data_IF_131005937887
#
_entry.id   IF_131005937887
#
_cell.length_a   1.000
_cell.length_b   1.000
_cell.length_c   1.000
_cell.angle_alpha   90.00
_cell.angle_beta   90.00
_cell.angle_gamma   90.00
#
_symmetry.space_group_name_H-M   'P 1'
#
loop_
_entity.id
_entity.type
_entity.pdbx_description
1 polymer ?
#
# COMPACT_ATOMS: atom_id res chain seq x y z
N UNK A 1 1.70 13.33 9.68
CA UNK A 1 3.08 12.81 8.81
C UNK A 1 2.21 12.73 7.63
N UNK A 2 1.37 13.57 6.68
CA UNK A 2 0.31 13.47 5.52
C UNK A 2 1.10 12.99 4.52
N UNK A 3 2.31 13.17 4.00
CA UNK A 3 3.19 12.36 3.07
C UNK A 3 3.55 11.12 3.04
N UNK A 4 4.01 10.76 4.48
CA UNK A 4 4.29 9.31 4.75
C UNK A 4 2.85 8.90 4.61
N UNK A 5 2.09 9.09 5.41
CA UNK A 5 0.64 8.23 5.27
C UNK A 5 0.54 8.04 3.39
N UNK A 6 0.01 9.24 2.95
CA UNK A 6 -0.45 9.42 1.50
C UNK A 6 0.38 8.53 0.57
N UNK A 7 1.89 8.54 0.61
CA UNK A 7 2.58 7.45 -0.50
C UNK A 7 2.48 6.06 0.31
N UNK A 8 2.26 5.77 1.64
CA UNK A 8 1.99 4.37 1.78
C UNK A 8 0.75 3.79 1.54
N UNK A 9 -0.79 4.68 1.73
CA UNK A 9 -1.97 4.59 1.63
C UNK A 9 -1.97 3.97 -0.05
N UNK A 10 -1.37 5.17 -0.80
CA UNK A 10 -1.16 5.08 -2.34
C UNK A 10 -0.47 3.40 -2.81
N UNK A 11 0.36 3.53 -2.32
CA UNK A 11 1.78 2.53 -2.68
C UNK A 11 0.49 0.83 -2.60
N UNK A 12 0.18 0.74 -1.03
CA UNK A 12 -0.96 -0.07 -1.08
C UNK A 12 -2.24 -0.35 -1.99
N UNK A 13 -2.57 0.45 -2.44
CA UNK A 13 -3.73 0.53 -3.45
C UNK A 13 -2.99 -0.36 -4.60
N UNK A 14 -2.13 0.54 -5.00
CA UNK A 14 -0.95 -0.06 -6.23
C UNK A 14 -0.83 -1.35 -6.08
N UNK A 15 -0.13 -2.06 -4.99
CA UNK A 15 0.28 -3.48 -4.91
C UNK A 15 -0.95 -4.28 -5.17
N UNK A 16 -2.29 -3.62 -4.27
CA UNK A 16 -3.22 -5.01 -4.60
C UNK A 16 -3.85 -4.81 -5.89
N UNK A 17 -3.54 -3.52 -6.80
CA UNK A 17 -3.83 -4.01 -8.30
C UNK A 17 -3.05 -4.81 -8.85
N UNK A 18 -1.32 -4.51 -9.03
CA UNK A 18 -0.59 -5.54 -9.24
C UNK A 18 -0.75 -6.93 -8.78
N UNK A 19 -1.59 -7.19 -7.97
CA UNK A 19 -1.61 -8.90 -7.36
C UNK A 19 -2.18 -9.58 -8.06
N UNK A 20 -3.65 -8.24 -8.48
CA UNK A 20 -5.07 -9.12 -9.10
C UNK A 20 -4.32 -8.93 -10.36
N UNK A 21 -3.57 -8.25 -10.95
CA UNK A 21 -2.80 -8.21 -12.33
C UNK A 21 -1.75 -9.39 -12.83
N UNK A 22 -1.37 -9.81 -11.84
CA UNK A 22 -0.49 -10.65 -12.02
C UNK A 22 -1.16 -11.98 -11.38
N UNK A 23 -2.63 -12.38 -11.03
CA UNK A 23 -3.24 -13.60 -11.34
C UNK A 23 -4.00 -13.45 -12.61
N UNK A 24 -4.33 -12.63 -12.45
CA UNK A 24 -5.24 -12.69 -14.02
C UNK A 24 -4.52 -12.67 -15.35
N UNK A 25 -3.21 -12.48 -15.22
CA UNK A 25 -2.21 -12.51 -16.59
C UNK A 25 -1.20 -13.72 -15.88
N UNK A 26 -1.48 -14.79 -16.39
CA UNK A 26 -0.84 -16.31 -15.45
C UNK A 26 0.42 -16.44 -16.12
N UNK A 27 0.93 -15.69 -17.60
CA UNK A 27 2.40 -15.38 -18.19
C UNK A 27 2.80 -14.37 -18.07
N UNK A 28 2.42 -13.57 -16.66
CA UNK A 28 3.37 -12.36 -15.87
C UNK A 28 4.71 -12.86 -15.90
N UNK A 29 6.05 -12.15 -16.74
CA UNK A 29 7.20 -12.46 -16.06
C UNK A 29 7.51 -12.10 -14.45
N UNK A 30 8.43 -13.27 -13.85
CA UNK A 30 8.64 -12.78 -12.97
C UNK A 30 9.54 -11.68 -12.42
N UNK A 31 10.27 -11.23 -13.60
CA UNK A 31 10.57 -9.78 -13.15
C UNK A 31 9.70 -8.81 -13.21
N UNK A 32 9.27 -8.83 -14.41
CA UNK A 32 7.94 -7.43 -14.24
C UNK A 32 7.53 -7.49 -12.70
N UNK A 33 6.91 -8.68 -12.20
CA UNK A 33 6.15 -8.64 -10.70
C UNK A 33 6.96 -8.70 -9.83
N UNK A 34 8.61 -8.68 -9.81
CA UNK A 34 9.91 -7.86 -8.96
C UNK A 34 10.31 -6.83 -9.17
N UNK A 35 9.96 -6.03 -9.80
CA UNK A 35 10.40 -4.99 -10.32
C UNK A 35 9.15 -3.87 -9.93
N UNK A 36 8.00 -4.32 -10.09
CA UNK A 36 6.69 -3.72 -9.85
C UNK A 36 6.27 -3.80 -8.13
N UNK A 37 6.53 -4.80 -7.41
CA UNK A 37 5.44 -5.10 -6.72
C UNK A 37 6.81 -4.38 -5.40
N UNK A 38 8.65 -4.94 -5.43
CA UNK A 38 9.45 -4.73 -5.04
C UNK A 38 10.05 -3.96 -4.94
N UNK A 39 10.28 -3.70 -6.48
CA UNK A 39 11.34 -2.54 -6.52
C UNK A 39 10.08 -0.99 -6.66
N UNK A 40 8.95 -0.84 -7.33
CA UNK A 40 8.69 0.55 -7.62
C UNK A 40 7.77 0.36 -6.36
N UNK A 41 7.03 0.16 -5.78
CA UNK A 41 5.85 -0.04 -4.41
C UNK A 41 6.75 -0.01 -3.18
N UNK A 42 8.15 -1.11 -3.16
CA UNK A 42 9.05 -0.68 -1.97
C UNK A 42 9.96 0.70 -2.13
N UNK A 43 10.49 1.25 -2.89
CA UNK A 43 10.70 2.49 -3.58
C UNK A 43 9.87 3.57 -3.21
N UNK A 44 8.34 3.28 -3.35
CA UNK A 44 7.47 4.55 -3.18
C UNK A 44 6.96 4.63 -1.91
N UNK A 45 6.85 3.19 -1.37
CA UNK A 45 6.58 3.17 -0.07
C UNK A 45 7.81 3.47 1.09
N UNK A 46 7.31 3.87 2.45
CA UNK A 46 8.34 3.70 3.78
C UNK A 46 8.19 3.45 5.01
N UNK A 47 8.20 1.99 5.23
CA UNK A 47 8.25 1.84 6.90
C UNK A 47 9.18 2.42 7.46
N UNK A 48 9.88 2.79 7.56
CA UNK A 48 11.43 3.27 8.41
C UNK A 48 10.95 4.40 8.67
N UNK A 49 10.77 5.26 7.55
CA UNK A 49 9.99 6.97 7.90
C UNK A 49 8.64 6.76 8.92
N UNK A 50 7.54 5.85 8.86
CA UNK A 50 6.54 5.67 9.36
C UNK A 50 6.89 5.36 10.94
N UNK A 51 7.73 4.65 10.99
CA UNK A 51 8.29 4.13 12.40
C UNK A 51 8.89 5.27 13.00
N UNK A 52 9.96 5.87 12.81
CA UNK A 52 11.07 7.18 13.49
C UNK A 52 9.67 8.21 13.49
N UNK A 53 9.08 8.51 12.44
CA UNK A 53 7.80 9.78 13.21
C UNK A 53 6.89 9.08 14.74
N UNK A 54 6.55 7.69 14.50
CA UNK A 54 6.09 7.03 15.39
C UNK A 54 6.82 7.31 16.69
N UNK A 55 8.39 6.79 16.82
CA UNK A 55 9.18 7.06 17.72
C UNK A 55 9.12 8.68 18.15
N UNK A 56 9.21 9.64 17.37
CA UNK A 56 9.23 10.66 17.61
C UNK A 56 8.09 11.58 18.21
N UNK A 57 7.17 11.05 17.76
CA UNK A 57 5.64 11.10 18.94
C UNK A 57 5.72 10.12 19.92
N UNK A 58 6.07 9.55 20.33
CA UNK A 58 6.23 8.74 21.09
C UNK A 58 7.53 9.71 22.39
N UNK A 59 8.31 10.42 21.95
CA UNK A 59 9.57 11.10 22.47
C UNK A 59 9.33 12.64 23.27
N UNK A 60 7.96 13.44 22.43
CA UNK A 60 7.05 14.13 22.49
C UNK A 60 5.72 13.67 23.86
N UNK A 61 6.04 12.51 24.13
CA UNK A 61 4.82 12.16 25.03
C UNK A 61 3.45 12.07 24.37
N UNK A 62 3.21 12.08 23.20
CA UNK A 62 2.02 12.40 22.01
C UNK A 62 1.07 11.02 21.74
N UNK A 63 0.81 10.24 22.70
CA UNK A 63 0.66 8.43 22.48
C UNK A 63 -0.48 8.71 22.14
N UNK A 64 -1.40 9.32 21.98
CA UNK A 64 -3.46 9.51 21.12
C UNK A 64 -2.87 10.02 19.85
N UNK A 65 -1.10 10.52 19.42
CA UNK A 65 -1.16 11.08 18.20
C UNK A 65 -0.87 9.67 17.55
N UNK A 66 0.42 9.66 18.13
CA UNK A 66 1.23 8.02 17.79
C UNK A 66 0.23 7.02 17.50
N UNK A 67 -1.22 6.77 18.41
CA UNK A 67 -1.90 5.66 18.54
C UNK A 67 -2.73 5.80 17.24
N UNK A 68 -3.10 6.74 17.19
CA UNK A 68 -3.97 7.21 16.18
C UNK A 68 -3.51 7.25 14.60
N UNK A 69 -2.29 7.17 14.31
CA UNK A 69 -1.36 7.79 13.17
C UNK A 69 -0.99 6.23 12.68
N UNK A 70 -0.71 5.25 13.58
CA UNK A 70 -0.35 3.75 13.28
C UNK A 70 -1.40 3.71 12.97
N UNK A 71 -2.82 3.52 13.60
CA UNK A 71 -4.27 2.67 13.17
C UNK A 71 -4.38 2.97 11.90
N UNK A 72 -4.24 4.70 11.61
CA UNK A 72 -5.11 4.49 10.46
C UNK A 72 -3.81 4.27 9.82
N UNK A 73 -2.81 4.23 9.48
CA UNK A 73 -1.79 3.96 8.93
C UNK A 73 -2.25 2.28 8.15
N UNK A 74 -2.42 1.55 9.41
CA UNK A 74 -2.36 0.18 8.97
C UNK A 74 -3.68 0.28 8.36
N UNK A 75 -5.04 0.49 9.12
CA UNK A 75 -6.18 0.44 8.30
C UNK A 75 -6.56 0.74 6.82
N UNK A 76 -6.42 2.42 7.02
CA UNK A 76 -6.49 2.61 5.45
C UNK A 76 -5.37 2.57 4.48
N UNK A 77 -3.88 1.97 4.96
CA UNK A 77 -3.07 0.78 4.15
C UNK A 77 -3.95 -0.12 3.89
N UNK A 78 -4.68 -1.40 4.16
CA UNK A 78 -5.07 -2.47 4.55
C UNK A 78 -6.14 -2.56 3.29
N UNK A 79 -7.24 -1.11 3.40
CA UNK A 79 -8.64 -1.33 2.69
C UNK A 79 -7.87 -0.79 1.22
N UNK A 80 -6.91 0.34 1.54
CA UNK A 80 -6.28 0.76 -0.05
C UNK A 80 -6.02 -0.80 -1.10
N UNK A 81 -5.61 -1.56 -0.20
CA UNK A 81 -4.98 -2.76 -1.19
C UNK A 81 -6.12 -3.21 -1.62
N UNK A 82 -6.85 -3.81 -0.76
CA UNK A 82 -8.49 -4.53 -1.15
C UNK A 82 -9.22 -3.76 -2.03
N UNK A 83 -9.13 -2.56 -1.75
CA UNK A 83 -9.69 -1.39 -3.17
C UNK A 83 -9.47 -1.64 -3.98
N UNK A 84 -7.78 -1.25 -4.71
CA UNK A 84 -6.90 -1.24 -6.20
C UNK A 84 -7.04 -3.03 -6.62
N UNK A 85 -7.01 -4.10 -5.21
CA UNK A 85 -7.60 -5.82 -6.54
C UNK A 85 -8.62 -5.59 -6.42
N UNK A 86 -9.89 -5.33 -5.84
CA UNK A 86 -11.09 -4.97 -6.43
C UNK A 86 -11.61 -4.57 -7.64
N UNK A 87 -10.62 -2.97 -7.94
CA UNK A 87 -11.04 -2.44 -8.55
C UNK A 87 -10.60 -3.04 -10.24
N UNK A 88 -9.43 -3.51 -9.62
CA UNK A 88 -8.63 -4.68 -11.06
C UNK A 88 -9.54 -5.47 -11.79
N UNK A 89 -10.04 -6.71 -10.33
CA UNK A 89 -11.28 -7.53 -10.99
C UNK A 89 -12.33 -6.88 -11.47
N UNK A 90 -12.89 -5.95 -10.73
CA UNK A 90 -13.93 -5.64 -11.63
C UNK A 90 -14.00 -4.96 -13.30
N UNK A 91 -13.11 -4.52 -13.17
CA UNK A 91 -12.17 -3.78 -14.34
C UNK A 91 -12.56 -5.13 -15.63
N UNK A 92 -11.59 -5.85 -15.06
CA UNK A 92 -11.35 -7.48 -15.45
C UNK A 92 -12.80 -8.11 -16.02
N UNK A 93 -13.37 -7.70 -15.27
CA UNK A 93 -14.84 -8.97 -15.38
C UNK A 93 -16.19 -8.00 -16.34
N UNK A 94 -15.39 -6.99 -16.22
CA UNK A 94 -16.30 -5.99 -17.48
C UNK A 94 -16.02 -6.39 -18.73
N UNK A 95 -14.57 -6.89 -18.90
CA UNK A 95 -14.21 -7.16 -20.49
C UNK A 95 -15.31 -8.06 -20.99
N UNK A 96 -16.21 -9.35 -20.12
CA UNK A 96 -16.70 -10.30 -20.75
C UNK A 96 -17.49 -10.29 -20.41
N UNK A 97 -18.62 -8.91 -20.78
CA UNK A 97 -20.14 -9.20 -20.47
C UNK A 97 -20.41 -7.85 -22.08
#
# INVERSE_FOLDING_TARGET
>A
PYGTLAVNVLGCMLLGAIYELSNYYVDMPLEIKLMLAVGFCGGFTTFSTFMAENMAMLSMNKLLQCATYAAASLLLGFVAMWAGHRMVQWLICQKWI
#
